data_IF_136561160279
#
_entry.id   IF_136561160279
#
_cell.length_a   1.000
_cell.length_b   1.000
_cell.length_c   1.000
_cell.angle_alpha   90.00
_cell.angle_beta   90.00
_cell.angle_gamma   90.00
#
_symmetry.space_group_name_H-M   'P 1'
#
loop_
_entity.id
_entity.type
_entity.pdbx_description
1 polymer ?
#
# COMPACT_ATOMS: atom_id res chain seq x y z
N UNK A 1 19.87 -0.04 3.04
CA UNK A 1 18.90 1.01 3.78
C UNK A 1 17.73 0.67 3.80
N UNK A 2 16.65 0.90 4.81
CA UNK A 2 15.29 0.42 4.80
C UNK A 2 14.60 1.37 3.78
N UNK A 3 13.87 0.42 2.96
CA UNK A 3 13.49 1.01 1.91
C UNK A 3 11.63 1.62 1.62
N UNK A 4 10.79 0.93 2.78
CA UNK A 4 9.21 1.28 3.20
C UNK A 4 9.24 2.28 5.01
N UNK A 5 8.32 3.15 4.85
CA UNK A 5 7.90 3.63 5.87
C UNK A 5 6.98 2.67 6.79
N UNK A 6 6.41 1.79 6.09
CA UNK A 6 5.44 0.77 6.78
C UNK A 6 6.33 0.10 8.38
N UNK A 7 5.67 0.33 9.38
CA UNK A 7 6.31 -0.37 10.27
C UNK A 7 5.82 -1.64 11.19
N UNK A 8 4.46 -1.99 10.63
CA UNK A 8 3.89 -3.11 10.83
C UNK A 8 2.66 -3.23 10.25
N UNK A 9 1.74 -4.23 10.95
CA UNK A 9 0.33 -4.53 10.12
C UNK A 9 -0.70 -4.53 11.74
N UNK A 10 -1.81 -4.14 11.27
CA UNK A 10 -3.04 -3.81 12.22
C UNK A 10 -4.24 -4.69 11.87
N UNK A 11 -5.01 -4.94 12.80
CA UNK A 11 -6.21 -6.22 12.28
C UNK A 11 -7.35 -4.71 12.24
N UNK A 12 -8.01 -5.01 11.09
CA UNK A 12 -8.93 -4.27 10.90
C UNK A 12 -10.24 -4.34 12.15
N UNK A 13 -10.18 -4.94 12.86
CA UNK A 13 -11.59 -5.78 13.55
C UNK A 13 -11.22 -5.21 15.16
N UNK A 14 -9.82 -5.66 15.10
CA UNK A 14 -9.71 -6.12 17.06
C UNK A 14 -8.15 -5.08 17.58
N UNK A 15 -7.67 -4.46 16.97
CA UNK A 15 -6.83 -3.46 16.68
C UNK A 15 -5.09 -3.94 16.98
N UNK A 16 -4.97 -5.67 17.36
CA UNK A 16 -3.92 -6.23 17.70
C UNK A 16 -2.97 -6.21 16.42
N UNK A 17 -1.74 -5.58 16.91
CA UNK A 17 -0.55 -5.16 15.78
C UNK A 17 0.40 -6.51 15.63
N UNK A 18 0.60 -7.12 14.55
CA UNK A 18 1.49 -7.73 14.49
C UNK A 18 3.36 -7.14 13.68
N UNK A 19 4.10 -7.59 13.44
CA UNK A 19 5.65 -7.19 12.34
C UNK A 19 4.78 -7.36 11.31
N UNK A 20 5.84 -6.28 10.13
CA UNK A 20 5.40 -6.91 8.80
C UNK A 20 6.40 -7.98 8.51
N UNK A 21 5.67 -8.82 7.39
CA UNK A 21 5.88 -10.18 7.16
C UNK A 21 4.87 -10.92 6.81
N UNK A 22 5.07 -11.96 6.35
CA UNK A 22 3.84 -13.36 5.90
C UNK A 22 2.60 -13.15 6.50
N UNK A 23 1.50 -12.83 6.37
CA UNK A 23 0.02 -12.75 7.49
C UNK A 23 -0.30 -13.68 6.59
N UNK A 24 -0.18 -15.02 6.11
CA UNK A 24 -1.39 -15.50 4.95
C UNK A 24 -2.82 -15.69 5.31
N UNK A 25 -3.00 -15.82 6.73
CA UNK A 25 -4.55 -16.15 7.68
C UNK A 25 -5.72 -15.60 7.91
N UNK A 26 -4.79 -13.75 7.68
CA UNK A 26 -5.05 -12.99 8.77
C UNK A 26 -5.04 -12.64 9.70
N UNK A 27 -5.98 -12.27 11.19
CA UNK A 27 -5.22 -11.93 12.06
C UNK A 27 -5.85 -13.28 13.28
N UNK A 28 -5.06 -13.66 13.81
CA UNK A 28 -4.95 -14.67 14.90
C UNK A 28 -5.53 -14.21 16.05
N UNK A 29 -5.97 -13.21 16.79
CA UNK A 29 -6.05 -13.00 17.45
C UNK A 29 -7.60 -12.49 17.70
N UNK A 30 -8.34 -12.49 16.66
CA UNK A 30 -9.59 -12.25 16.21
C UNK A 30 -9.95 -13.48 15.81
N UNK A 31 -9.36 -14.44 15.14
CA UNK A 31 -10.17 -15.77 14.59
C UNK A 31 -11.19 -16.38 14.87
N UNK A 32 -12.57 -17.15 14.59
CA UNK A 32 -12.77 -17.87 14.85
C UNK A 32 -13.32 -18.78 14.00
N UNK A 33 -13.73 -20.11 14.11
CA UNK A 33 -13.90 -20.85 12.67
C UNK A 33 -14.71 -20.15 11.32
N UNK A 34 -15.32 -19.25 11.73
CA UNK A 34 -16.01 -18.94 10.61
C UNK A 34 -15.29 -17.21 10.25
N UNK A 35 -14.96 -16.97 11.20
CA UNK A 35 -14.12 -15.53 10.91
C UNK A 35 -12.85 -15.12 10.97
N UNK A 36 -12.30 -14.61 9.96
CA UNK A 36 -11.08 -13.99 10.40
C UNK A 36 -10.92 -12.31 9.98
N UNK A 37 -10.31 -11.51 10.25
CA UNK A 37 -10.24 -9.88 9.63
C UNK A 37 -9.32 -10.27 8.67
N UNK A 38 -8.82 -9.03 7.97
CA UNK A 38 -7.63 -8.76 7.32
C UNK A 38 -6.85 -8.07 8.40
N UNK A 39 -5.43 -7.90 7.72
CA UNK A 39 -4.37 -7.05 8.16
C UNK A 39 -4.21 -5.44 7.18
N UNK A 40 -3.81 -4.18 7.98
CA UNK A 40 -3.50 -3.58 6.79
C UNK A 40 -2.24 -2.78 7.73
N UNK A 41 -1.50 -2.31 6.73
CA UNK A 41 0.28 -1.99 6.83
C UNK A 41 -0.78 -0.45 7.97
N UNK A 42 0.81 -0.70 9.19
CA UNK A 42 0.65 0.62 10.20
C UNK A 42 2.27 1.70 9.96
N UNK A 43 1.80 2.83 9.28
CA UNK A 43 3.13 3.75 8.74
C UNK A 43 3.24 4.44 9.88
N UNK A 44 4.93 4.70 9.94
CA UNK A 44 5.42 6.21 10.58
C UNK A 44 4.77 7.16 9.30
N UNK A 45 3.76 8.18 10.13
CA UNK A 45 3.22 9.26 9.38
C UNK A 45 4.22 10.43 9.85
N UNK A 46 4.96 9.95 10.57
CA UNK A 46 5.96 11.72 11.02
C UNK A 46 7.31 11.63 9.90
N UNK A 47 7.87 10.17 9.60
CA UNK A 47 8.55 10.37 8.91
C UNK A 47 8.32 10.26 7.41
N UNK A 48 7.36 9.47 6.71
CA UNK A 48 6.53 9.63 5.89
C UNK A 48 6.00 11.41 5.01
N UNK A 49 5.75 12.15 5.76
CA UNK A 49 5.24 13.59 5.65
C UNK A 49 6.69 14.67 5.65
N UNK A 50 7.84 13.87 6.75
CA UNK A 50 9.36 14.51 6.44
C UNK A 50 10.14 14.59 4.97
N UNK A 51 9.36 12.95 4.89
CA UNK A 51 10.47 12.53 3.59
C UNK A 51 9.63 12.77 1.87
N UNK A 52 8.71 13.24 2.28
CA UNK A 52 7.41 13.11 0.96
C UNK A 52 7.35 15.45 0.87
N UNK A 53 7.25 15.11 1.56
CA UNK A 53 7.15 16.52 2.02
C UNK A 53 5.32 16.71 1.65
N UNK A 54 5.02 18.12 1.50
CA UNK A 54 3.83 18.40 0.46
C UNK A 54 3.48 18.35 -0.98
N UNK A 55 4.56 18.19 -1.98
CA UNK A 55 4.48 18.03 -3.02
C UNK A 55 4.07 17.15 -3.73
N UNK A 56 3.54 17.05 -4.90
CA UNK A 56 3.39 15.38 -5.52
C UNK A 56 4.38 15.05 -5.87
N UNK A 57 4.10 13.31 -5.06
CA UNK A 57 4.96 12.35 -5.03
C UNK A 57 5.87 12.30 -6.68
N UNK A 58 7.06 12.36 -6.32
CA UNK A 58 7.99 12.29 -7.78
C UNK A 58 7.79 11.45 -8.31
N UNK A 59 7.57 11.32 -9.82
CA UNK A 59 7.41 9.99 -10.43
C UNK A 59 8.69 9.18 -10.33
N UNK A 60 9.64 9.00 -9.52
CA UNK A 60 10.82 8.07 -9.77
C UNK A 60 10.22 6.45 -9.99
N UNK A 61 10.77 6.00 -10.70
CA UNK A 61 11.03 4.48 -10.89
C UNK A 61 9.47 4.24 -11.65
N UNK A 62 9.21 2.68 -12.11
CA UNK A 62 7.98 1.94 -12.74
C UNK A 62 7.22 1.21 -12.11
N UNK A 63 5.71 1.30 -13.00
CA UNK A 63 5.00 0.82 -12.33
C UNK A 63 4.14 1.51 -10.98
N UNK A 64 3.81 0.52 -9.83
CA UNK A 64 3.59 0.69 -8.47
C UNK A 64 4.80 0.74 -7.78
N UNK A 65 6.12 0.60 -8.18
CA UNK A 65 7.19 0.35 -7.52
C UNK A 65 7.92 2.23 -7.28
N UNK A 66 7.10 2.95 -8.26
CA UNK A 66 7.12 4.14 -7.66
C UNK A 66 6.71 4.64 -6.36
N UNK A 67 6.01 3.70 -5.64
CA UNK A 67 5.11 4.03 -4.65
C UNK A 67 6.03 3.38 -3.59
N UNK A 68 7.30 2.53 -3.67
CA UNK A 68 7.94 1.99 -2.77
C UNK A 68 8.21 2.36 -1.45
N UNK A 69 7.85 3.23 -1.10
CA UNK A 69 8.51 4.22 0.16
C UNK A 69 6.84 3.79 1.05
N UNK A 70 5.77 3.44 0.05
CA UNK A 70 4.26 3.71 0.92
C UNK A 70 4.10 1.74 1.21
N UNK A 71 4.69 0.99 0.10
CA UNK A 71 4.89 -0.48 0.23
C UNK A 71 5.28 -1.06 0.96
N UNK A 72 4.58 -1.94 1.87
CA UNK A 72 4.89 -2.84 2.68
C UNK A 72 5.89 -4.14 2.35
N UNK A 73 7.26 -3.86 1.48
CA UNK A 73 7.75 -4.59 0.80
C UNK A 73 9.34 -3.86 1.53
N UNK A 74 10.12 -4.73 2.19
CA UNK A 74 11.29 -4.05 2.54
C UNK A 74 12.33 -4.87 1.87
N UNK A 75 12.82 -5.77 1.26
CA UNK A 75 13.25 -6.53 0.60
C UNK A 75 13.58 -6.31 -1.03
N UNK A 76 14.70 -5.28 -1.84
CA UNK A 76 14.10 -5.19 -2.94
C UNK A 76 14.26 -6.01 -3.71
N UNK A 77 15.32 -7.38 -3.85
CA UNK A 77 14.63 -8.96 -4.57
C UNK A 77 12.79 -9.71 -4.65
N UNK A 78 12.49 -8.43 -3.97
CA UNK A 78 11.15 -9.41 -4.11
C UNK A 78 10.13 -8.15 -4.67
N UNK A 79 10.72 -6.83 -5.33
CA UNK A 79 10.24 -6.46 -6.37
C UNK A 79 9.88 -6.80 -7.69
N UNK A 80 9.07 -7.63 -8.05
CA UNK A 80 8.60 -7.93 -9.24
C UNK A 80 7.56 -7.21 -9.96
N UNK A 81 7.88 -6.86 -11.66
CA UNK A 81 7.01 -6.17 -12.35
C UNK A 81 6.53 -6.99 -13.46
N UNK A 82 5.58 -6.64 -13.98
CA UNK A 82 5.04 -7.02 -15.24
C UNK A 82 4.49 -6.13 -15.99
N UNK A 83 5.14 -4.76 -15.69
CA UNK A 83 4.51 -3.50 -16.59
C UNK A 83 3.84 -2.90 -16.43
N UNK A 84 3.28 -3.29 -15.00
CA UNK A 84 1.76 -2.66 -14.81
C UNK A 84 2.13 -0.93 -14.13
N UNK A 85 0.67 -0.40 -13.49
CA UNK A 85 0.84 0.93 -13.43
C UNK A 85 0.40 1.98 -14.47
N UNK A 86 0.67 3.53 -14.20
CA UNK A 86 0.35 4.28 -15.67
C UNK A 86 -0.72 4.03 -16.69
N UNK A 87 -1.49 3.10 -16.16
CA UNK A 87 -2.86 3.15 -16.44
C UNK A 87 -3.86 4.85 -17.37
N UNK A 88 -3.96 4.70 -18.44
CA UNK A 88 -4.52 5.56 -18.81
C UNK A 88 -5.52 6.39 -18.22
N UNK A 89 -5.10 7.53 -18.01
CA UNK A 89 -6.74 8.59 -18.12
C UNK A 89 -7.02 9.30 -19.11
N UNK A 90 -8.17 8.64 -20.05
CA UNK A 90 -8.53 8.91 -21.24
C UNK A 90 -9.66 9.73 -20.75
N UNK A 91 -9.38 11.29 -21.82
CA UNK A 91 -10.85 12.32 -21.72
C UNK A 91 -11.50 11.09 -22.64
N UNK A 92 -12.85 11.27 -22.16
CA UNK A 92 -14.74 10.67 -22.50
C UNK A 92 -15.45 11.70 -23.01
N UNK A 93 -15.24 12.58 -23.96
CA UNK A 93 -15.85 14.10 -24.46
C UNK A 93 -17.52 13.92 -24.61
N UNK A 94 -17.76 12.49 -24.96
CA UNK A 94 -19.32 12.05 -25.79
C UNK A 94 -19.76 11.65 -24.42
N UNK A 95 -19.43 11.30 -23.39
CA UNK A 95 -20.17 10.34 -21.79
C UNK A 95 -20.13 11.54 -21.32
N UNK A 96 -19.39 12.82 -21.33
CA UNK A 96 -19.81 13.88 -20.61
C UNK A 96 -20.62 14.45 -20.86
N UNK A 97 -20.74 14.56 -22.23
CA UNK A 97 -21.70 15.34 -22.86
C UNK A 97 -23.03 14.87 -22.52
N UNK A 98 -22.96 13.39 -22.60
CA UNK A 98 -24.39 12.73 -22.33
C UNK A 98 -25.07 12.72 -20.95
N UNK A 99 -24.11 12.70 -19.72
CA UNK A 99 -24.43 12.48 -18.14
C UNK A 99 -24.03 13.69 -17.66
N UNK A 100 -23.43 15.03 -18.06
CA UNK A 100 -23.39 16.30 -17.52
C UNK A 100 -22.14 16.02 -17.03
#
# INVERSE_FOLDING_TARGET
>A
MNTSFATGLRCLRCDTRSPLGPSFEGCTACATDDFRSGLTPVYDYAALKEALGDGPLEERGEGIWRYRRLLPVTAREHELSLGEGHTPLLPMPRLASELG
#
